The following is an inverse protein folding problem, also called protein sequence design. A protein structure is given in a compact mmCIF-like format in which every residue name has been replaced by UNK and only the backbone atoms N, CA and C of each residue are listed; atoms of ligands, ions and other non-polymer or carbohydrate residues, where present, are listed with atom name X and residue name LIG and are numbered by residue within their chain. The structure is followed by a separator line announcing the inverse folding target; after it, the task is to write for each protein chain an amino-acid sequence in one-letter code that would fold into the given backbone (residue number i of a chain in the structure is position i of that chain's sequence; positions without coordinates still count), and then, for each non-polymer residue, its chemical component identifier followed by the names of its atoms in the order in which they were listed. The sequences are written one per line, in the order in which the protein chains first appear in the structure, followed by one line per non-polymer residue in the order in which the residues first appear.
data_IF_362148333142
#
_entry.id   IF_362148333142
#
_cell.length_a   1.000
_cell.length_b   1.000
_cell.length_c   1.000
_cell.angle_alpha   90.00
_cell.angle_beta   90.00
_cell.angle_gamma   90.00
#
_symmetry.space_group_name_H-M   'P 1'
#
loop_
_entity.id
_entity.type
_entity.pdbx_description
1 polymer ?
#
# COMPACT_ATOMS: atom_id res chain seq x y z
N UNK A 1 -7.86 -2.90 4.11
CA UNK A 1 -7.98 -4.33 5.15
C UNK A 1 -7.62 -5.04 3.69
N UNK A 2 -7.12 -6.47 4.27
CA UNK A 2 -6.59 -7.48 2.85
C UNK A 2 -5.89 -8.56 3.16
N UNK A 3 -5.52 -10.05 2.50
CA UNK A 3 -4.93 -10.84 2.30
C UNK A 3 -4.30 -10.50 1.04
N UNK A 4 -2.96 -10.65 0.74
CA UNK A 4 -2.68 -10.74 -0.58
C UNK A 4 -1.92 -12.22 -0.98
N UNK A 5 -1.75 -12.63 -2.36
CA UNK A 5 -0.77 -13.85 -2.94
C UNK A 5 0.32 -13.30 -2.84
N UNK A 6 1.27 -14.54 -3.55
CA UNK A 6 2.56 -14.26 -4.05
C UNK A 6 2.46 -13.36 -5.72
N UNK A 7 1.33 -13.63 -6.04
CA UNK A 7 1.70 -12.71 -7.22
C UNK A 7 0.97 -11.57 -7.01
N UNK A 8 0.32 -11.03 -5.81
CA UNK A 8 0.28 -9.70 -5.78
C UNK A 8 -1.60 -9.46 -5.71
N UNK A 9 -2.27 -10.63 -6.03
CA UNK A 9 -3.72 -10.64 -6.01
C UNK A 9 -4.30 -10.43 -4.65
N UNK A 10 -5.21 -9.33 -4.38
CA UNK A 10 -5.59 -8.79 -3.38
C UNK A 10 -7.23 -10.09 -2.69
N UNK A 11 -7.02 -10.98 -1.46
CA UNK A 11 -7.78 -11.88 -1.75
C UNK A 11 -9.07 -11.43 -0.50
N UNK A 12 -10.46 -11.76 -0.90
CA UNK A 12 -11.68 -11.73 0.05
C UNK A 12 -11.22 -12.10 1.56
N UNK A 13 -11.77 -11.11 2.43
CA UNK A 13 -11.69 -11.83 3.79
C UNK A 13 -13.01 -11.85 4.05
N UNK A 14 -13.08 -12.54 5.56
CA UNK A 14 -14.56 -12.05 6.09
C UNK A 14 -14.29 -10.94 7.38
N UNK A 15 -15.67 -10.67 7.63
CA UNK A 15 -15.79 -9.34 8.93
C UNK A 15 -15.90 -8.29 8.32
N UNK A 16 -16.04 -8.30 6.22
CA UNK A 16 -15.61 -6.79 6.17
C UNK A 16 -16.60 -5.52 6.50
N UNK A 17 -18.02 -6.14 6.63
CA UNK A 17 -18.97 -5.09 7.18
C UNK A 17 -18.26 -4.05 8.80
N UNK A 18 -18.53 -5.50 9.61
CA UNK A 18 -17.72 -4.72 11.03
C UNK A 18 -16.28 -4.46 11.06
N UNK A 19 -15.90 -4.37 10.24
CA UNK A 19 -14.54 -3.69 10.02
C UNK A 19 -14.70 -2.44 9.56
N UNK A 20 -15.28 -2.23 8.73
CA UNK A 20 -16.00 -1.21 7.89
C UNK A 20 -16.30 0.08 9.29
N UNK A 21 -17.36 -0.56 10.02
CA UNK A 21 -18.17 0.17 10.90
C UNK A 21 -17.40 0.26 11.93
N UNK A 22 -16.46 -0.91 12.57
CA UNK A 22 -15.45 -0.12 13.80
C UNK A 22 -14.59 0.86 13.19
N UNK A 23 -14.02 0.83 11.59
CA UNK A 23 -12.95 1.90 11.73
C UNK A 23 -14.31 3.40 11.50
N UNK A 24 -15.06 3.18 11.17
CA UNK A 24 -16.19 4.47 10.72
C UNK A 24 -15.92 5.08 12.15
N UNK A 25 -16.95 4.30 13.37
CA UNK A 25 -16.65 4.78 14.23
C UNK A 25 -15.89 5.59 15.19
N UNK A 26 -14.42 5.28 15.02
CA UNK A 26 -13.27 5.57 15.41
C UNK A 26 -13.19 7.41 14.31
N UNK A 27 -13.51 6.97 13.74
CA UNK A 27 -12.93 7.89 12.20
C UNK A 27 -14.69 9.53 12.59
N UNK A 28 -15.74 8.76 13.08
CA UNK A 28 -16.90 9.78 13.63
C UNK A 28 -16.29 10.57 14.96
N UNK A 29 -15.99 9.67 16.22
CA UNK A 29 -15.41 10.01 17.07
C UNK A 29 -14.75 10.99 17.51
N UNK A 30 -13.93 11.09 16.04
CA UNK A 30 -12.77 12.07 15.57
C UNK A 30 -12.94 13.20 15.40
N UNK A 31 -13.98 13.09 14.74
CA UNK A 31 -14.58 13.87 13.42
C UNK A 31 -14.28 13.99 12.53
N UNK A 32 -15.58 13.44 11.16
CA UNK A 32 -15.45 13.70 10.17
C UNK A 32 -15.01 14.33 9.39
N UNK A 33 -13.80 14.69 8.33
CA UNK A 33 -13.17 15.59 7.51
C UNK A 33 -13.56 15.82 6.20
N UNK A 34 -13.37 14.37 5.78
CA UNK A 34 -13.53 14.01 4.30
C UNK A 34 -12.35 13.05 3.99
N UNK A 35 -11.74 12.89 4.96
CA UNK A 35 -10.08 12.38 4.62
C UNK A 35 -9.76 11.01 4.80
N UNK A 36 -11.28 10.50 5.43
CA UNK A 36 -11.07 9.14 5.97
C UNK A 36 -11.84 8.55 5.00
N UNK A 37 -11.42 7.14 4.91
CA UNK A 37 -11.65 5.68 4.73
C UNK A 37 -11.19 4.97 4.72
N UNK A 38 -11.71 3.71 3.69
CA UNK A 38 -10.88 2.04 3.97
C UNK A 38 -10.39 1.82 2.45
N UNK A 39 -9.55 0.95 2.68
CA UNK A 39 -9.48 0.59 1.40
C UNK A 39 -9.92 -1.20 1.33
N UNK A 40 -10.60 -1.71 0.63
CA UNK A 40 -10.78 -3.10 0.88
C UNK A 40 -10.55 -3.88 -0.60
N UNK A 41 -11.07 -5.34 -0.58
CA UNK A 41 -10.61 -6.05 -1.62
C UNK A 41 -11.84 -5.75 -2.82
N UNK A 42 -11.66 -5.89 -4.03
CA UNK A 42 -12.62 -5.54 -4.86
C UNK A 42 -13.80 -6.91 -4.98
N UNK A 43 -13.09 -7.54 -4.60
CA UNK A 43 -14.00 -9.04 -4.53
C UNK A 43 -15.27 -8.74 -3.65
N UNK A 44 -14.68 -8.66 -2.16
CA UNK A 44 -15.60 -7.92 -0.96
C UNK A 44 -16.87 -6.86 -1.44
N UNK A 45 -16.87 -6.25 -2.78
CA UNK A 45 -17.76 -5.22 -2.73
C UNK A 45 -19.14 -5.48 -2.92
N UNK A 46 -19.11 -6.98 -3.21
CA UNK A 46 -20.65 -7.11 -3.15
C UNK A 46 -21.06 -8.12 -2.29
N UNK A 47 -20.37 -7.96 -1.28
CA UNK A 47 -20.71 -8.29 0.20
C UNK A 47 -21.01 -7.58 1.04
N UNK A 48 -20.58 -6.05 0.59
CA UNK A 48 -21.07 -4.98 1.12
C UNK A 48 -22.46 -4.79 1.46
N UNK A 49 -22.83 -4.83 3.24
CA UNK A 49 -24.14 -4.37 3.78
C UNK A 49 -23.93 -3.37 4.78
N UNK A 50 -23.72 -2.29 5.11
CA UNK A 50 -23.10 -1.51 6.00
C UNK A 50 -24.21 -0.33 6.25
N UNK A 51 -23.99 -0.26 7.46
CA UNK A 51 -25.13 0.77 8.50
C UNK A 51 -25.62 2.08 7.44
N UNK A 52 -26.93 2.84 7.64
CA UNK A 52 -27.30 3.55 6.90
C UNK A 52 -26.25 4.83 6.99
N UNK A 53 -25.97 5.36 8.31
CA UNK A 53 -24.68 6.44 8.46
C UNK A 53 -23.70 6.69 7.70
N UNK A 54 -23.14 5.18 7.17
CA UNK A 54 -21.99 4.81 6.63
C UNK A 54 -22.19 5.09 4.79
N UNK A 55 -23.32 4.78 4.68
CA UNK A 55 -23.99 5.17 3.42
C UNK A 55 -24.23 7.25 3.33
N UNK A 56 -24.69 7.27 4.12
CA UNK A 56 -24.85 8.87 4.29
C UNK A 56 -23.67 9.34 4.26
N UNK A 57 -22.44 9.41 5.12
CA UNK A 57 -21.33 9.84 5.20
C UNK A 57 -20.22 10.15 3.90
N UNK A 58 -20.79 8.51 2.91
CA UNK A 58 -20.05 8.12 1.63
C UNK A 58 -20.85 9.53 0.32
N UNK A 59 -21.93 9.69 0.51
CA UNK A 59 -22.77 10.14 -0.24
C UNK A 59 -22.41 11.53 0.17
N UNK A 60 -22.27 12.17 1.28
CA UNK A 60 -21.55 13.56 1.70
C UNK A 60 -20.10 13.68 1.03
N UNK A 61 -19.29 12.54 0.43
CA UNK A 61 -17.69 12.49 0.90
C UNK A 61 -17.40 13.03 2.17
N UNK A 62 -17.63 12.46 3.09
CA UNK A 62 -16.94 12.66 4.47
C UNK A 62 -16.48 11.06 4.86
N UNK A 63 -16.71 10.56 3.91
CA UNK A 63 -16.02 9.03 4.13
C UNK A 63 -15.83 8.42 2.86
N UNK A 64 -14.72 7.78 2.33
CA UNK A 64 -14.48 6.95 1.34
C UNK A 64 -14.56 5.55 1.49
N UNK A 65 -14.85 4.59 1.00
CA UNK A 65 -14.66 3.24 0.49
C UNK A 65 -14.19 2.72 -0.80
N UNK A 66 -12.83 2.60 -1.04
CA UNK A 66 -11.90 2.05 -1.73
C UNK A 66 -11.96 0.65 -2.10
N UNK A 67 -11.44 -0.07 -3.63
CA UNK A 67 -11.20 -1.28 -3.62
C UNK A 67 -9.73 -1.63 -4.46
N UNK A 68 -9.60 -2.70 -4.32
CA UNK A 68 -8.09 -3.07 -4.71
C UNK A 68 -8.54 -4.23 -5.52
N UNK A 69 -7.96 -4.55 -6.62
CA UNK A 69 -7.49 -6.43 -6.99
C UNK A 69 -5.84 -6.39 -7.16
N UNK A 70 -5.27 -5.66 -7.26
CA UNK A 70 -3.58 -5.64 -6.77
C UNK A 70 -3.26 -4.91 -6.14
N UNK A 71 -1.93 -5.65 -5.34
CA UNK A 71 -1.75 -4.37 -4.10
C UNK A 71 -0.55 -3.69 -4.45
N UNK A 72 -0.28 -3.30 -5.95
CA UNK A 72 0.23 -2.11 -6.50
C UNK A 72 -0.73 -0.74 -6.45
N UNK A 73 -2.05 -1.12 -7.10
CA UNK A 73 -3.05 -0.44 -6.72
C UNK A 73 -3.62 0.41 -5.40
N UNK A 74 -3.40 -0.34 -4.10
CA UNK A 74 -3.64 -0.02 -2.85
C UNK A 74 -2.25 0.83 -2.49
N UNK A 75 -1.01 0.34 -2.92
CA UNK A 75 -0.28 0.87 -2.69
C UNK A 75 0.02 2.39 -3.55
N UNK A 76 -0.07 2.76 -5.02
CA UNK A 76 -0.47 3.89 -5.26
C UNK A 76 -1.16 4.57 -4.91
N UNK A 77 -2.57 3.85 -4.23
CA UNK A 77 -3.89 5.40 -3.63
C UNK A 77 -3.03 5.81 -2.48
N UNK A 78 -2.49 4.59 -1.30
CA UNK A 78 -2.31 5.09 -0.13
C UNK A 78 -0.84 6.11 -0.34
N UNK A 79 0.14 6.08 -1.46
CA UNK A 79 1.37 6.95 -0.90
C UNK A 79 0.96 8.13 -1.65
N UNK A 80 -0.11 8.01 -3.03
CA UNK A 80 0.14 8.87 -4.21
C UNK A 80 0.92 8.79 -5.07
N UNK A 81 2.16 8.14 -5.05
CA UNK A 81 2.97 8.10 -6.02
C UNK A 81 2.74 6.72 -7.30
N UNK A 82 3.14 6.41 -8.25
CA UNK A 82 3.39 5.55 -9.45
C UNK A 82 3.73 4.12 -8.46
N UNK A 83 3.61 3.14 -8.92
CA UNK A 83 3.90 2.07 -8.00
C UNK A 83 5.16 1.80 -9.30
N UNK A 84 5.22 1.65 -10.84
CA UNK A 84 6.32 1.65 -11.50
C UNK A 84 5.81 0.39 -11.84
N UNK A 85 6.29 -0.15 -13.37
CA UNK A 85 6.45 -1.04 -14.14
C UNK A 85 7.97 -1.30 -14.72
N UNK A 86 8.45 -2.11 -14.45
CA UNK A 86 10.20 -2.84 -14.42
C UNK A 86 10.02 -2.70 -16.48
N UNK A 87 11.30 -2.28 -16.62
CA UNK A 87 11.39 -2.32 -18.12
C UNK A 87 12.37 -3.64 -18.45
N UNK A 88 12.59 -3.90 -19.54
CA UNK A 88 12.94 -5.26 -20.26
C UNK A 88 14.12 -5.85 -19.63
N UNK A 89 15.17 -4.63 -18.63
CA UNK A 89 16.24 -4.96 -17.98
C UNK A 89 16.35 -4.95 -16.27
N UNK A 90 14.68 -5.29 -16.00
CA UNK A 90 14.15 -5.15 -14.81
C UNK A 90 14.66 -3.62 -13.85
N UNK A 91 14.75 -2.55 -14.70
CA UNK A 91 14.32 -1.49 -14.20
C UNK A 91 13.19 -0.76 -14.04
N UNK A 92 13.18 -0.12 -12.28
CA UNK A 92 12.00 0.91 -12.38
C UNK A 92 12.24 2.27 -12.61
N UNK A 93 11.36 3.12 -13.10
CA UNK A 93 11.22 4.25 -12.97
C UNK A 93 11.87 4.90 -11.83
N UNK A 94 12.62 5.92 -11.56
CA UNK A 94 13.20 6.76 -10.24
C UNK A 94 12.29 7.05 -9.51
N UNK A 95 11.41 7.75 -10.24
CA UNK A 95 9.83 8.30 -9.45
C UNK A 95 8.58 8.03 -9.19
N UNK A 96 8.93 6.34 -9.41
CA UNK A 96 7.81 5.66 -8.61
C UNK A 96 8.01 4.67 -7.16
N UNK A 97 7.46 4.26 -6.77
CA UNK A 97 7.47 3.62 -5.27
C UNK A 97 8.59 2.36 -5.59
N UNK A 98 8.39 1.32 -6.52
CA UNK A 98 9.68 0.35 -6.78
C UNK A 98 10.73 0.96 -7.35
N UNK A 99 10.97 2.22 -7.98
CA UNK A 99 12.29 2.79 -8.00
C UNK A 99 12.83 3.11 -7.06
N UNK A 100 12.45 3.95 -5.98
CA UNK A 100 12.64 4.02 -4.76
C UNK A 100 13.44 3.16 -4.13
N UNK A 101 12.57 1.81 -4.27
CA UNK A 101 12.84 0.60 -3.29
C UNK A 101 14.13 0.09 -4.37
N UNK A 102 13.85 0.01 -5.15
CA UNK A 102 15.27 -0.55 -5.95
C UNK A 102 16.36 0.09 -5.75
N UNK A 103 16.49 1.10 -5.76
CA UNK A 103 17.46 2.71 -5.30
C UNK A 103 18.27 1.64 -3.74
N UNK A 104 17.61 1.38 -3.00
CA UNK A 104 17.51 1.94 -1.79
C UNK A 104 18.32 -0.18 -1.80
N UNK A 105 17.71 -0.76 -1.82
CA UNK A 105 18.40 -2.31 -2.68
C UNK A 105 19.86 -2.39 -3.19
N UNK A 106 19.82 -1.23 -3.90
CA UNK A 106 21.29 -1.76 -4.65
C UNK A 106 22.12 -0.73 -3.39
N UNK A 107 21.30 0.73 -3.05
CA UNK A 107 22.42 0.73 -1.94
C UNK A 107 22.94 0.14 -0.65
N UNK A 108 22.19 -0.67 -0.27
CA UNK A 108 22.09 -2.06 0.68
C UNK A 108 22.91 -3.14 -0.14
N UNK A 109 22.96 -3.59 -0.92
CA UNK A 109 23.58 -4.41 -1.90
C UNK A 109 25.46 -3.96 -2.00
N UNK A 110 25.36 -2.56 -2.46
CA UNK A 110 27.17 -2.14 -2.38
C UNK A 110 27.80 -1.75 -1.40
N UNK A 111 26.82 -1.23 -0.08
CA UNK A 111 27.53 -1.55 1.63
C UNK A 111 27.66 -3.06 1.69
N UNK A 112 27.12 -3.61 1.87
CA UNK A 112 27.73 -5.55 1.84
C UNK A 112 28.69 -6.12 1.13
N UNK A 113 28.93 -5.56 -0.02
CA UNK A 113 29.91 -6.01 -0.56
C UNK A 113 31.08 -5.41 -0.24
N UNK A 114 30.92 -3.97 0.16
CA UNK A 114 32.54 -3.13 0.54
C UNK A 114 32.46 -3.69 2.14
N UNK A 115 31.74 -3.85 3.10
CA UNK A 115 31.44 -4.92 3.76
C UNK A 115 32.35 -6.16 3.93
N UNK A 116 32.62 -6.61 3.10
CA UNK A 116 32.97 -8.23 2.90
C UNK A 116 34.20 -8.47 1.99
N UNK A 117 34.58 -7.16 1.61
CA UNK A 117 35.84 -7.09 1.12
C UNK A 117 36.85 -5.97 1.85
N UNK A 118 37.07 -6.40 2.78
CA UNK A 118 38.26 -5.23 3.71
C UNK A 118 39.11 -4.87 3.04
N UNK A 119 39.01 -3.19 2.18
CA UNK A 119 40.28 -2.48 1.31
C UNK A 119 41.75 -3.11 2.85
N UNK A 120 42.47 -3.98 2.14
CA UNK A 120 43.94 -4.20 2.89
C UNK A 120 44.94 -2.85 3.07
N UNK A 121 45.06 -2.44 4.05
CA UNK A 121 45.73 -0.92 3.87
C UNK A 121 47.35 -1.86 3.42
N UNK A 122 47.69 -2.09 2.40
CA UNK A 122 49.00 -1.84 2.22
C UNK A 122 49.83 -0.60 3.22
N UNK A 123 50.53 -0.99 4.52
CA UNK A 123 51.50 0.08 4.61
C UNK A 123 52.53 0.13 3.90
N UNK A 124 53.15 1.46 3.10
CA UNK A 124 54.41 1.36 2.85
C UNK A 124 55.07 1.54 4.21
N UNK A 125 56.39 0.49 4.11
CA UNK A 125 57.58 0.95 5.39
C UNK A 125 58.82 1.10 3.92
#
# INVERSE_FOLDING_TARGET
MGAVNQHGEVLPVGGINEKIEGYFRVCETAGLDGSHGVLIPNRNRRHLMLEHKIVEAVARNLFHIYTAEHVSEGVQLLTGFPTGIADETGNYRHDSILGRAQQTLLAYRRACQESQHPKVKRKRF
#
